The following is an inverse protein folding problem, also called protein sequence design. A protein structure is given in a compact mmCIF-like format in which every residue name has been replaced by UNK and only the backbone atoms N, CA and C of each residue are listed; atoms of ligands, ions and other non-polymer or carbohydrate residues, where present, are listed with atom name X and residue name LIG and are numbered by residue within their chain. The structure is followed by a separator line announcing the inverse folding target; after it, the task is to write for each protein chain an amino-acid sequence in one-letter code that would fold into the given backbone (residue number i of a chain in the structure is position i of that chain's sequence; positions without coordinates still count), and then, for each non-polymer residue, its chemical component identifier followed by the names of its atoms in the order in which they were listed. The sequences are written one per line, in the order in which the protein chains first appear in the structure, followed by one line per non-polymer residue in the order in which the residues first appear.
data_IF_733831708835
#
_entry.id   IF_733831708835
#
_cell.length_a   1.000
_cell.length_b   1.000
_cell.length_c   1.000
_cell.angle_alpha   90.00
_cell.angle_beta   90.00
_cell.angle_gamma   90.00
#
_symmetry.space_group_name_H-M   'P 1'
#
loop_
_entity.id
_entity.type
_entity.pdbx_description
1 polymer ?
#
# COMPACT_ATOMS: atom_id res chain seq x y z
N UNK A 1 33.87 30.32 7.64
CA UNK A 1 32.59 29.65 7.81
C UNK A 1 32.36 28.56 7.55
N UNK A 2 32.81 27.13 8.46
CA UNK A 2 31.61 25.51 7.97
C UNK A 2 30.82 26.18 7.22
N UNK A 3 30.36 25.76 6.00
CA UNK A 3 28.99 25.52 4.88
C UNK A 3 28.31 24.32 6.42
N UNK A 4 27.40 24.99 6.92
CA UNK A 4 26.35 24.05 7.16
C UNK A 4 25.70 23.14 6.60
N UNK A 5 25.88 21.78 6.33
CA UNK A 5 25.66 21.08 5.83
C UNK A 5 23.84 20.37 6.32
N UNK A 6 23.20 20.35 5.96
CA UNK A 6 21.51 19.75 6.46
C UNK A 6 21.78 18.16 6.77
N UNK A 7 20.73 18.27 7.35
CA UNK A 7 20.54 16.48 7.91
C UNK A 7 20.75 15.28 6.78
N UNK A 8 21.05 14.66 7.19
CA UNK A 8 21.30 13.37 6.15
C UNK A 8 20.69 12.39 6.99
N UNK A 9 20.03 11.47 5.48
CA UNK A 9 19.03 10.35 5.70
C UNK A 9 20.31 9.04 5.93
N UNK A 10 20.01 8.58 7.51
CA UNK A 10 20.71 7.03 7.59
C UNK A 10 19.67 6.31 6.99
N UNK A 11 18.53 6.21 7.58
CA UNK A 11 17.46 5.52 6.76
C UNK A 11 16.51 5.71 6.31
N UNK A 12 15.76 6.01 4.93
CA UNK A 12 16.91 5.08 3.59
C UNK A 12 17.93 5.93 3.54
N UNK A 13 18.53 5.52 3.14
CA UNK A 13 19.83 6.01 2.15
C UNK A 13 19.81 6.98 0.62
N UNK A 14 18.79 6.12 0.45
CA UNK A 14 18.73 6.48 -0.65
C UNK A 14 17.23 7.55 -0.91
N UNK A 15 17.45 8.70 -1.54
CA UNK A 15 16.28 10.13 -2.06
C UNK A 15 15.03 9.75 -2.17
N UNK A 16 14.72 8.12 -2.63
CA UNK A 16 14.04 7.69 -3.55
C UNK A 16 13.81 6.12 -3.12
N UNK A 17 12.83 5.82 -2.46
CA UNK A 17 12.38 3.87 -2.23
C UNK A 17 11.10 3.08 -2.88
N UNK A 18 11.42 2.60 -3.85
CA UNK A 18 10.33 1.86 -3.99
C UNK A 18 9.37 0.61 -3.05
N UNK A 19 8.68 0.51 -3.12
CA UNK A 19 7.64 -0.61 -1.90
C UNK A 19 6.67 -0.90 -2.76
N UNK A 20 6.73 -2.77 -2.69
CA UNK A 20 5.41 -3.48 -2.53
C UNK A 20 4.57 -3.63 -1.89
N UNK A 21 3.45 -3.05 -1.65
CA UNK A 21 2.63 -3.60 -0.34
C UNK A 21 1.46 -4.17 -0.73
N UNK A 22 1.03 -5.21 0.12
CA UNK A 22 -0.21 -5.90 -0.42
C UNK A 22 -1.61 -5.22 0.29
N UNK A 23 -2.65 -5.43 0.07
CA UNK A 23 -3.89 -4.89 0.72
C UNK A 23 -4.13 -5.63 2.10
N UNK A 24 -4.51 -4.71 3.19
CA UNK A 24 -4.13 -5.78 4.53
C UNK A 24 -3.27 -5.69 4.73
N UNK A 25 -1.91 -5.80 4.64
CA UNK A 25 -0.29 -5.39 4.93
C UNK A 25 -0.41 -4.35 5.80
N UNK A 26 -0.01 -4.57 6.86
CA UNK A 26 0.49 -3.29 8.06
C UNK A 26 2.21 -2.97 7.29
N UNK A 27 2.18 -1.94 6.49
CA UNK A 27 3.80 -1.34 6.19
C UNK A 27 4.08 -0.54 7.47
N UNK A 28 5.45 -0.48 7.89
CA UNK A 28 6.13 0.14 9.12
C UNK A 28 7.49 0.43 8.94
N UNK A 29 8.01 1.44 8.44
CA UNK A 29 9.27 1.81 7.68
C UNK A 29 9.81 2.72 8.92
N UNK A 30 10.58 2.65 9.36
CA UNK A 30 11.74 3.63 10.55
C UNK A 30 12.73 4.29 9.65
N UNK A 31 12.43 5.71 9.91
CA UNK A 31 13.23 6.49 9.34
C UNK A 31 14.49 7.54 9.97
N UNK A 32 15.39 7.38 9.88
CA UNK A 32 16.29 7.83 10.53
C UNK A 32 17.34 8.86 9.85
N UNK A 33 17.29 10.37 10.54
CA UNK A 33 17.65 11.49 9.84
C UNK A 33 19.26 11.40 10.90
N UNK A 34 20.18 12.30 10.43
CA UNK A 34 21.25 12.61 11.33
C UNK A 34 22.04 13.98 10.80
N UNK A 35 22.47 14.74 11.33
CA UNK A 35 23.70 15.80 11.76
C UNK A 35 24.33 15.90 12.43
N UNK A 36 25.85 16.11 11.88
CA UNK A 36 26.86 16.05 12.45
C UNK A 36 27.33 17.22 13.53
N UNK A 37 26.05 18.49 12.76
CA UNK A 37 26.04 19.55 13.65
C UNK A 37 25.30 19.40 15.55
N UNK A 38 25.82 18.99 16.38
CA UNK A 38 24.97 19.01 17.61
C UNK A 38 24.20 20.18 18.12
N UNK A 39 24.33 21.30 17.50
CA UNK A 39 24.04 22.63 18.04
C UNK A 39 22.30 22.51 17.47
N UNK A 40 22.41 21.50 16.33
CA UNK A 40 21.24 21.46 15.88
C UNK A 40 20.19 21.27 16.00
N UNK A 41 18.91 21.59 15.83
CA UNK A 41 17.44 20.69 16.15
C UNK A 41 16.81 20.16 14.71
N UNK A 42 17.21 18.92 14.66
CA UNK A 42 16.80 18.34 13.31
C UNK A 42 15.25 17.99 13.84
N UNK A 43 14.40 18.12 12.51
CA UNK A 43 12.50 18.09 12.43
C UNK A 43 12.49 16.92 11.56
N UNK A 44 11.71 15.88 11.69
CA UNK A 44 11.22 15.01 10.33
C UNK A 44 9.62 15.65 10.33
N UNK A 45 9.19 15.66 8.94
CA UNK A 45 8.09 16.77 8.89
C UNK A 45 7.75 15.59 7.74
N UNK A 46 6.65 14.62 7.60
CA UNK A 46 5.98 14.18 6.31
C UNK A 46 4.97 14.85 5.26
N UNK A 47 5.25 14.62 4.23
CA UNK A 47 4.80 15.63 3.02
C UNK A 47 4.02 14.39 2.41
N UNK A 48 2.48 14.94 2.00
CA UNK A 48 1.62 14.15 1.17
C UNK A 48 1.68 12.50 1.60
N UNK A 49 1.56 12.51 2.98
CA UNK A 49 1.03 11.26 3.30
C UNK A 49 -0.45 10.69 3.06
N UNK A 50 -0.22 9.10 2.40
CA UNK A 50 -1.24 8.16 1.78
C UNK A 50 -2.64 8.97 3.14
N UNK A 51 -4.13 8.68 3.13
CA UNK A 51 -5.04 9.17 4.08
C UNK A 51 -4.87 7.24 5.04
N UNK A 52 -5.17 7.56 5.98
CA UNK A 52 -4.75 6.35 7.11
C UNK A 52 -3.32 6.26 7.68
N UNK A 53 -2.58 6.78 6.90
CA UNK A 53 -1.04 6.65 7.72
C UNK A 53 -0.75 7.49 8.90
N UNK A 54 -0.26 6.32 9.65
CA UNK A 54 0.47 7.41 10.88
C UNK A 54 1.68 7.38 10.97
N UNK A 55 2.16 8.42 11.89
CA UNK A 55 3.75 8.60 12.08
C UNK A 55 3.86 8.79 13.52
N UNK A 56 5.13 8.25 14.19
CA UNK A 56 5.30 8.59 15.93
C UNK A 56 5.65 9.55 15.99
N UNK A 57 5.94 10.65 17.09
CA UNK A 57 6.59 11.57 17.58
C UNK A 57 8.00 10.97 17.23
N UNK A 58 8.77 12.51 16.88
CA UNK A 58 10.41 12.10 16.59
C UNK A 58 11.31 12.06 17.82
N UNK A 59 11.96 11.15 18.24
CA UNK A 59 12.62 10.20 18.78
C UNK A 59 14.08 10.71 18.72
N UNK A 60 14.57 11.15 20.01
CA UNK A 60 16.35 11.50 19.64
C UNK A 60 17.11 10.44 20.60
N UNK A 61 18.36 10.28 19.76
CA UNK A 61 19.46 9.45 20.93
C UNK A 61 19.89 10.21 21.53
N UNK A 62 19.87 9.88 22.87
CA UNK A 62 20.84 11.00 23.85
C UNK A 62 22.14 10.57 24.11
N UNK A 63 22.30 9.25 23.55
CA UNK A 63 23.83 8.13 24.02
C UNK A 63 24.34 8.65 22.64
N UNK A 64 24.26 9.12 21.93
CA UNK A 64 25.32 9.58 20.72
C UNK A 64 26.11 10.76 20.59
N UNK A 65 27.04 10.47 19.97
CA UNK A 65 28.05 11.28 19.80
C UNK A 65 27.54 12.35 18.71
N UNK A 66 26.60 12.27 18.23
CA UNK A 66 25.93 12.78 17.05
C UNK A 66 24.88 12.83 17.17
N UNK A 67 23.99 14.18 16.67
CA UNK A 67 22.63 14.52 16.95
C UNK A 67 21.51 13.48 15.32
N UNK A 68 21.19 12.35 16.20
CA UNK A 68 20.45 11.24 15.56
C UNK A 68 19.05 11.57 15.63
N UNK A 69 18.11 11.59 15.03
CA UNK A 69 16.48 11.47 15.00
C UNK A 69 15.82 10.31 14.79
N UNK A 70 14.80 9.53 15.25
CA UNK A 70 13.96 8.96 14.32
C UNK A 70 12.61 8.92 14.52
N UNK A 71 11.99 8.39 13.26
CA UNK A 71 10.46 8.11 13.49
C UNK A 71 10.03 6.98 12.68
N UNK A 72 8.81 6.40 13.48
CA UNK A 72 8.31 5.20 12.39
C UNK A 72 7.16 5.83 11.83
N UNK A 73 7.11 5.47 10.31
CA UNK A 73 5.71 5.50 9.57
C UNK A 73 4.71 4.45 9.59
N UNK A 74 3.99 4.08 9.83
CA UNK A 74 2.47 2.70 9.57
C UNK A 74 1.37 3.23 8.77
N UNK A 75 1.11 2.54 7.81
CA UNK A 75 0.05 2.68 6.49
C UNK A 75 -0.37 1.07 6.80
N UNK A 76 -1.51 0.84 6.29
CA UNK A 76 -2.03 -0.15 5.79
C UNK A 76 -3.34 0.33 4.29
N UNK A 77 -2.64 0.07 3.23
CA UNK A 77 -3.40 0.17 1.79
C UNK A 77 -5.06 0.10 2.02
N UNK A 78 -5.87 0.97 1.86
CA UNK A 78 -7.46 0.98 1.57
C UNK A 78 -7.77 -0.54 0.91
N UNK A 79 -8.78 -1.15 1.48
CA UNK A 79 -9.55 -2.11 0.32
C UNK A 79 -9.34 -1.81 -1.13
N UNK A 80 -9.59 -2.75 -2.60
CA UNK A 80 -9.47 -2.62 -3.13
C UNK A 80 -8.73 -1.01 -4.31
N UNK A 81 -7.45 -1.07 -3.09
CA UNK A 81 -6.67 0.13 -3.70
C UNK A 81 -5.34 -0.79 -5.05
N UNK A 82 -6.32 -1.74 -5.62
CA UNK A 82 -5.08 -2.95 -6.24
C UNK A 82 -4.38 -1.57 -7.20
N UNK A 83 -3.49 -1.92 -8.09
CA UNK A 83 -2.99 -0.82 -9.09
C UNK A 83 -2.65 0.25 -8.63
N UNK A 84 -2.86 0.59 -7.42
CA UNK A 84 -2.62 2.54 -6.74
C UNK A 84 -1.04 2.43 -6.87
N UNK A 85 -0.78 3.37 -7.33
CA UNK A 85 0.87 3.90 -7.07
C UNK A 85 0.52 5.02 -6.50
N UNK A 86 1.01 5.42 -5.17
CA UNK A 86 1.79 6.49 -4.50
C UNK A 86 2.91 6.79 -3.87
N UNK A 87 2.95 8.28 -4.45
CA UNK A 87 4.26 9.06 -3.92
C UNK A 87 3.80 9.65 -2.44
N UNK A 88 5.24 9.68 -1.52
CA UNK A 88 4.93 10.69 -0.58
C UNK A 88 5.97 10.70 -0.16
N UNK A 89 6.53 11.66 0.55
CA UNK A 89 8.23 12.47 1.34
C UNK A 89 8.34 12.60 2.90
N UNK A 90 9.00 12.54 3.28
CA UNK A 90 9.57 13.23 4.68
C UNK A 90 10.69 14.24 4.26
N UNK A 91 10.90 15.02 4.81
CA UNK A 91 11.49 16.11 4.56
C UNK A 91 12.34 16.26 6.30
N UNK A 92 13.75 16.09 6.02
CA UNK A 92 14.22 16.44 7.71
C UNK A 92 15.00 17.91 7.70
N UNK A 93 15.18 18.58 8.40
CA UNK A 93 15.39 20.05 8.55
C UNK A 93 15.66 20.60 9.75
N UNK A 94 17.17 20.97 9.73
CA UNK A 94 17.46 21.51 11.04
C UNK A 94 17.53 22.98 11.11
N UNK A 95 17.25 23.83 12.39
CA UNK A 95 16.34 25.11 12.41
C UNK A 95 17.60 25.30 13.15
N UNK A 96 18.66 25.98 12.62
CA UNK A 96 19.64 27.05 13.32
C UNK A 96 19.17 28.54 13.57
N UNK A 97 18.19 28.52 15.45
CA UNK A 97 17.69 29.58 16.01
C UNK A 97 17.24 31.06 15.16
N UNK A 98 16.59 30.92 14.34
CA UNK A 98 16.31 32.20 13.92
C UNK A 98 16.94 32.85 12.80
N UNK A 99 17.80 31.97 12.01
CA UNK A 99 18.61 32.58 10.77
C UNK A 99 18.74 31.81 9.89
N UNK A 100 18.11 32.17 8.37
CA UNK A 100 17.92 31.36 6.96
C UNK A 100 18.99 30.51 6.49
N UNK A 101 19.73 29.96 7.37
CA UNK A 101 21.02 29.60 6.54
C UNK A 101 20.97 27.76 7.21
N UNK A 102 19.43 27.13 8.00
CA UNK A 102 19.24 25.87 8.07
C UNK A 102 19.55 25.22 6.66
N UNK A 103 19.68 23.66 6.78
CA UNK A 103 19.74 23.17 5.80
C UNK A 103 18.57 21.76 5.66
N UNK A 104 17.83 21.13 4.70
CA UNK A 104 17.11 20.32 4.62
C UNK A 104 17.45 19.31 3.26
N UNK A 105 16.95 17.98 3.44
CA UNK A 105 16.94 16.87 2.93
C UNK A 105 15.60 16.05 2.98
N UNK A 106 15.41 15.99 1.66
CA UNK A 106 14.36 15.02 1.73
C UNK A 106 14.10 13.09 0.98
N UNK A 107 13.55 12.20 1.52
CA UNK A 107 13.44 11.09 0.96
C UNK A 107 12.13 10.86 0.57
N UNK A 108 12.01 10.07 -0.68
CA UNK A 108 10.56 9.97 -0.91
C UNK A 108 10.23 8.44 -1.39
N UNK A 109 8.92 7.93 -0.63
CA UNK A 109 8.48 6.43 -1.16
C UNK A 109 7.64 6.88 -2.55
N UNK A 110 7.72 5.72 -3.30
CA UNK A 110 6.46 5.26 -3.71
C UNK A 110 6.44 4.21 -3.62
N UNK A 111 4.71 4.10 -3.14
CA UNK A 111 4.31 2.19 -2.98
C UNK A 111 3.36 2.08 -3.83
N UNK A 112 3.69 1.11 -4.37
CA UNK A 112 3.23 -0.05 -5.44
C UNK A 112 1.69 -0.90 -4.65
N UNK A 113 1.00 -1.00 -5.20
CA UNK A 113 -0.33 -1.80 -4.53
C UNK A 113 -0.79 -2.81 -5.57
N UNK A 114 0.01 -3.98 -5.71
CA UNK A 114 -0.15 -5.48 -6.57
C UNK A 114 -1.61 -5.51 -6.42
N UNK A 115 -1.94 -5.73 -8.17
CA UNK A 115 -3.33 -5.94 -7.86
C UNK A 115 -4.06 -7.71 -7.63
N UNK A 116 -5.19 -7.72 -7.45
CA UNK A 116 -5.86 -8.97 -7.01
C UNK A 116 -5.19 -9.62 -5.41
N UNK A 117 -4.38 -8.89 -4.97
CA UNK A 117 -3.75 -9.52 -3.99
C UNK A 117 -4.03 -9.22 -2.46
N UNK A 118 -4.28 -9.85 -1.18
CA UNK A 118 -4.48 -9.47 -0.19
C UNK A 118 -3.69 -10.07 0.80
N UNK A 119 -3.19 -9.53 1.71
CA UNK A 119 -2.31 -9.82 2.78
C UNK A 119 -3.19 -10.30 4.06
N UNK A 120 -3.19 -11.90 4.75
CA UNK A 120 -4.64 -12.07 5.63
C UNK A 120 -4.08 -11.18 7.11
N UNK A 121 -4.95 -10.99 7.95
CA UNK A 121 -4.54 -10.31 9.05
C UNK A 121 -4.61 -10.55 9.90
N UNK A 122 -4.52 -10.89 11.28
CA UNK A 122 -4.83 -11.43 12.84
C UNK A 122 -6.12 -10.92 12.62
N UNK A 123 -6.99 -12.16 12.91
CA UNK A 123 -8.26 -12.19 13.00
C UNK A 123 -9.36 -11.85 11.74
N UNK A 124 -9.03 -11.82 10.43
CA UNK A 124 -9.54 -12.25 9.38
C UNK A 124 -10.21 -13.47 9.10
N UNK A 125 -11.14 -13.25 8.10
CA UNK A 125 -11.80 -14.87 8.04
C UNK A 125 -11.83 -14.98 6.85
N UNK A 126 -12.44 -15.97 5.85
CA UNK A 126 -12.84 -15.74 4.19
C UNK A 126 -13.69 -14.96 3.95
N UNK A 127 -15.11 -15.08 5.36
CA UNK A 127 -15.88 -14.29 5.28
C UNK A 127 -15.94 -12.58 4.87
N UNK A 128 -14.88 -11.93 6.09
CA UNK A 128 -15.04 -11.12 6.22
C UNK A 128 -13.84 -10.25 5.12
N UNK A 129 -12.99 -11.24 4.85
CA UNK A 129 -12.46 -10.51 3.66
C UNK A 129 -13.26 -10.91 2.30
N UNK A 130 -14.15 -11.56 1.84
CA UNK A 130 -15.14 -11.76 0.68
C UNK A 130 -16.02 -10.77 1.00
N UNK A 131 -16.37 -10.27 1.97
CA UNK A 131 -17.27 -8.84 2.36
C UNK A 131 -17.19 -7.69 1.67
N UNK A 132 -15.04 -7.61 2.33
CA UNK A 132 -14.43 -6.32 1.58
C UNK A 132 -14.51 -6.49 0.30
N UNK A 133 -14.47 -7.33 -0.11
CA UNK A 133 -13.95 -7.23 -1.52
C UNK A 133 -15.28 -7.83 -2.57
N UNK A 134 -16.46 -7.74 -2.12
CA UNK A 134 -17.69 -7.62 -2.84
C UNK A 134 -17.83 -8.99 -3.30
N UNK A 135 -17.47 -10.19 -2.72
CA UNK A 135 -17.52 -11.73 -3.19
C UNK A 135 -18.34 -12.64 -2.36
N UNK A 136 -18.08 -13.89 -2.63
CA UNK A 136 -18.73 -14.84 -1.39
C UNK A 136 -17.22 -15.67 -1.05
N UNK A 137 -17.01 -16.06 0.08
CA UNK A 137 -16.18 -16.90 0.82
C UNK A 137 -15.71 -18.10 0.21
N UNK A 138 -17.14 -18.77 -0.45
CA UNK A 138 -17.01 -20.01 -1.52
C UNK A 138 -16.14 -19.47 -2.62
N UNK A 139 -16.61 -18.68 -3.39
CA UNK A 139 -15.87 -18.43 -4.41
C UNK A 139 -14.02 -17.36 -4.29
N UNK A 140 -13.88 -16.84 -3.03
CA UNK A 140 -12.62 -16.76 -2.73
C UNK A 140 -11.88 -18.20 -2.31
N UNK A 141 -12.19 -19.05 -1.27
CA UNK A 141 -11.57 -20.10 -1.65
C UNK A 141 -11.10 -20.92 -2.91
N UNK A 142 -12.63 -21.02 -3.21
CA UNK A 142 -12.52 -21.54 -4.76
C UNK A 142 -11.11 -20.84 -6.07
N UNK A 143 -11.01 -19.96 -5.61
CA UNK A 143 -9.55 -19.31 -6.22
C UNK A 143 -8.41 -19.57 -5.57
N UNK A 144 -8.39 -19.56 -4.70
CA UNK A 144 -7.25 -20.35 -3.60
C UNK A 144 -7.07 -22.08 -3.32
N UNK A 145 -6.63 -22.46 -4.32
CA UNK A 145 -7.07 -23.42 -4.23
C UNK A 145 -5.74 -24.32 -2.66
N UNK A 146 -4.73 -23.40 -2.64
CA UNK A 146 -3.63 -23.97 -1.73
C UNK A 146 -4.75 -23.85 -0.32
N UNK A 147 -5.84 -23.03 -0.20
CA UNK A 147 -6.50 -23.28 1.21
C UNK A 147 -7.33 -24.53 1.54
N UNK A 148 -6.19 -25.64 2.79
CA UNK A 148 -6.90 -26.80 2.58
C UNK A 148 -8.04 -26.98 3.25
N UNK A 149 -9.15 -26.16 3.74
CA UNK A 149 -10.13 -26.25 4.35
C UNK A 149 -10.98 -25.03 3.74
N UNK A 150 -12.53 -25.50 3.35
CA UNK A 150 -13.44 -24.43 3.73
C UNK A 150 -13.97 -23.89 4.73
N UNK A 151 -14.69 -22.39 5.03
CA UNK A 151 -15.02 -21.87 6.19
C UNK A 151 -16.46 -22.42 6.59
N UNK A 152 -16.67 -22.11 8.08
CA UNK A 152 -17.77 -22.82 8.35
C UNK A 152 -17.94 -24.15 9.00
N UNK A 153 -17.09 -25.24 9.09
CA UNK A 153 -17.87 -26.28 10.04
C UNK A 153 -16.82 -26.36 11.32
N UNK A 154 -16.44 -25.03 11.90
CA UNK A 154 -15.79 -24.80 13.12
C UNK A 154 -14.92 -24.80 13.08
N UNK A 155 -14.44 -24.24 11.71
CA UNK A 155 -12.66 -24.00 11.68
C UNK A 155 -12.85 -22.70 11.37
N UNK A 156 -11.33 -21.95 11.38
CA UNK A 156 -11.06 -20.85 10.43
C UNK A 156 -10.76 -21.07 9.24
N UNK A 157 -11.91 -21.19 8.29
CA UNK A 157 -10.94 -21.35 7.20
C UNK A 157 -9.96 -21.61 6.16
N UNK A 158 -9.37 -22.26 6.69
CA UNK A 158 -7.38 -22.68 6.79
C UNK A 158 -6.50 -21.71 5.84
N UNK A 159 -6.76 -20.26 6.70
CA UNK A 159 -6.23 -19.22 6.16
C UNK A 159 -5.20 -18.55 7.99
N UNK A 160 -4.30 -18.07 7.54
CA UNK A 160 -2.96 -17.94 8.25
C UNK A 160 -2.92 -15.73 8.29
N UNK A 161 -2.32 -15.74 9.30
CA UNK A 161 -1.99 -13.90 9.69
C UNK A 161 -0.77 -14.20 8.31
N UNK A 162 -0.56 -13.46 7.85
CA UNK A 162 0.63 -13.10 6.73
C UNK A 162 0.32 -13.78 5.44
N UNK A 163 -0.68 -14.69 5.48
CA UNK A 163 -0.89 -15.55 4.13
C UNK A 163 -1.11 -14.90 2.95
N UNK A 164 -0.48 -14.82 1.94
CA UNK A 164 -0.93 -14.13 0.56
C UNK A 164 -2.19 -14.94 -0.03
N UNK A 165 -3.59 -14.46 -0.35
CA UNK A 165 -4.06 -15.10 -1.07
C UNK A 165 -4.82 -14.20 -2.01
N UNK A 166 -5.23 -14.93 -3.32
CA UNK A 166 -6.10 -14.14 -4.18
C UNK A 166 -7.43 -14.08 -3.90
N UNK A 167 -7.72 -12.41 -4.55
CA UNK A 167 -9.29 -12.35 -3.87
C UNK A 167 -9.88 -11.49 -5.37
N UNK A 168 -9.06 -11.71 -6.26
CA UNK A 168 -9.64 -12.13 -8.03
C UNK A 168 -8.94 -12.55 -8.88
N UNK A 169 -9.28 -12.97 -10.16
CA UNK A 169 -8.82 -13.16 -11.26
C UNK A 169 -7.54 -11.99 -11.50
N UNK A 170 -6.43 -12.39 -11.94
CA UNK A 170 -5.93 -11.44 -12.94
C UNK A 170 -5.91 -11.45 -14.19
N UNK A 171 -6.55 -10.60 -15.05
CA UNK A 171 -6.79 -11.10 -16.34
C UNK A 171 -6.08 -10.59 -17.42
N UNK A 172 -5.49 -10.77 -18.46
CA UNK A 172 -4.57 -10.07 -19.60
C UNK A 172 -5.63 -9.64 -20.75
N UNK A 173 -5.04 -8.89 -20.72
CA UNK A 173 -5.93 -7.60 -21.93
C UNK A 173 -5.80 -7.94 -23.31
N UNK A 174 -6.40 -8.13 -23.85
CA UNK A 174 -6.61 -8.68 -25.71
C UNK A 174 -6.97 -7.56 -26.51
N UNK A 175 -6.27 -7.54 -28.02
CA UNK A 175 -7.31 -6.74 -28.39
C UNK A 175 -8.70 -7.24 -28.99
N UNK A 176 -9.58 -6.29 -28.53
CA UNK A 176 -11.08 -6.03 -28.75
C UNK A 176 -11.95 -5.67 -27.40
N UNK A 177 -10.85 -6.48 -26.11
CA UNK A 177 -10.94 -6.70 -24.67
C UNK A 177 -11.85 -5.17 -24.06
N UNK A 178 -12.71 -5.02 -23.64
CA UNK A 178 -13.85 -3.81 -23.29
C UNK A 178 -14.27 -4.03 -21.66
N UNK A 179 -14.30 -2.95 -21.18
CA UNK A 179 -14.69 -3.09 -19.25
C UNK A 179 -15.97 -3.81 -19.56
N UNK A 180 -17.20 -4.03 -20.23
CA UNK A 180 -18.49 -4.34 -20.64
C UNK A 180 -17.99 -5.73 -20.99
N UNK A 181 -17.37 -5.76 -21.39
CA UNK A 181 -16.89 -7.44 -22.23
C UNK A 181 -16.30 -8.38 -21.19
N UNK A 182 -15.83 -7.46 -20.24
CA UNK A 182 -14.89 -8.13 -19.30
C UNK A 182 -16.04 -8.31 -17.76
N UNK A 183 -16.84 -7.46 -18.11
CA UNK A 183 -17.59 -7.48 -17.02
C UNK A 183 -19.04 -8.64 -17.33
N UNK A 184 -19.30 -8.59 -18.49
CA UNK A 184 -20.42 -9.60 -18.91
C UNK A 184 -19.70 -10.98 -18.94
N UNK A 185 -18.40 -11.19 -19.51
CA UNK A 185 -17.74 -12.75 -19.34
C UNK A 185 -17.62 -13.10 -17.92
N UNK A 186 -17.37 -12.17 -17.14
CA UNK A 186 -16.93 -12.80 -15.71
C UNK A 186 -18.06 -12.69 -14.56
N UNK A 187 -19.60 -12.46 -15.48
CA UNK A 187 -20.24 -12.12 -14.60
C UNK A 187 -20.50 -10.91 -13.04
N UNK A 188 -19.69 -10.05 -13.74
CA UNK A 188 -19.68 -9.01 -12.99
C UNK A 188 -20.29 -7.56 -13.25
N UNK A 189 -19.78 -6.33 -12.17
CA UNK A 189 -20.27 -5.16 -12.73
C UNK A 189 -18.79 -4.64 -13.45
N UNK A 190 -18.81 -3.26 -14.46
CA UNK A 190 -17.58 -2.65 -14.75
C UNK A 190 -17.32 -1.66 -13.87
N UNK A 191 -18.82 -1.25 -12.68
CA UNK A 191 -17.89 -0.30 -11.25
C UNK A 191 -17.34 -1.33 -10.25
N UNK A 192 -17.61 -2.87 -10.48
CA UNK A 192 -16.49 -3.23 -9.60
C UNK A 192 -15.10 -3.63 -9.96
N UNK A 193 -15.39 -3.95 -11.54
CA UNK A 193 -13.70 -3.90 -12.67
C UNK A 193 -13.06 -2.60 -11.24
N UNK A 194 -13.81 -1.58 -11.99
CA UNK A 194 -12.98 -0.31 -11.87
C UNK A 194 -12.76 0.04 -10.32
N UNK A 195 -13.62 -0.68 -9.08
CA UNK A 195 -13.11 -0.15 -7.84
C UNK A 195 -11.88 -1.05 -7.42
N UNK A 196 -11.75 -2.08 -8.25
CA UNK A 196 -10.62 -3.08 -8.02
C UNK A 196 -9.15 -2.97 -8.84
N UNK A 197 -8.96 -1.66 -9.89
CA UNK A 197 -7.89 -1.55 -10.55
C UNK A 197 -8.06 0.60 -10.41
N UNK A 198 -7.19 1.04 -9.31
CA UNK A 198 -7.02 1.92 -9.03
C UNK A 198 -5.87 2.93 -10.56
N UNK A 199 -5.48 2.37 -11.08
CA UNK A 199 -4.73 2.39 -12.56
C UNK A 199 -5.81 2.64 -13.85
N UNK A 200 -7.33 2.54 -13.66
CA UNK A 200 -7.87 2.33 -14.62
C UNK A 200 -9.15 3.39 -14.58
N UNK A 201 -9.39 3.98 -15.66
CA UNK A 201 -10.48 5.33 -15.53
C UNK A 201 -11.45 4.50 -16.49
N UNK A 202 -13.01 4.71 -16.51
CA UNK A 202 -14.42 4.39 -17.12
C UNK A 202 -14.04 5.43 -18.68
N UNK A 203 -12.96 7.04 -18.57
CA UNK A 203 -12.67 7.31 -19.60
C UNK A 203 -11.47 6.64 -20.96
N UNK A 204 -10.89 6.56 -20.56
CA UNK A 204 -9.97 5.37 -21.19
C UNK A 204 -10.17 3.99 -21.82
N UNK A 205 -9.92 3.93 -22.73
CA UNK A 205 -9.74 2.39 -23.23
C UNK A 205 -8.82 1.61 -22.62
N UNK A 206 -8.87 -0.10 -22.47
CA UNK A 206 -7.99 -0.96 -22.01
C UNK A 206 -6.92 -1.01 -22.94
N UNK A 207 -5.65 -1.27 -22.25
CA UNK A 207 -4.81 -0.77 -23.21
C UNK A 207 -4.13 -2.27 -23.10
N UNK A 208 -4.02 -3.15 -24.32
CA UNK A 208 -3.30 -4.61 -24.40
C UNK A 208 -2.22 -4.60 -24.17
N UNK A 209 -2.42 -6.04 -23.61
CA UNK A 209 -1.22 -6.54 -22.43
C UNK A 209 -0.97 -6.03 -21.48
N UNK A 210 -1.75 -5.00 -20.89
CA UNK A 210 -2.22 -4.88 -19.36
C UNK A 210 -2.71 -6.23 -18.72
N UNK A 211 -2.37 -6.23 -17.45
CA UNK A 211 -3.22 -6.93 -16.23
C UNK A 211 -4.09 -5.89 -15.62
N UNK A 212 -5.12 -6.56 -15.77
CA UNK A 212 -6.83 -6.34 -14.68
C UNK A 212 -7.14 -7.46 -14.08
N UNK A 213 -7.40 -6.73 -12.41
CA UNK A 213 -7.96 -7.70 -11.27
C UNK A 213 -9.15 -8.20 -11.46
N UNK A 214 -9.77 -8.91 -11.62
CA UNK A 214 -11.67 -9.09 -11.99
C UNK A 214 -12.05 -9.93 -10.78
N UNK A 215 -13.36 -9.69 -10.20
CA UNK A 215 -13.66 -10.55 -9.17
C UNK A 215 -14.93 -11.29 -9.85
N UNK A 216 -14.91 -12.66 -10.40
CA UNK A 216 -16.18 -13.38 -11.18
C UNK A 216 -17.40 -13.28 -10.02
N UNK A 217 -18.73 -13.47 -10.36
CA UNK A 217 -19.77 -13.52 -9.78
C UNK A 217 -19.81 -14.98 -10.14
N UNK A 218 -20.15 -15.96 -9.16
CA UNK A 218 -20.99 -17.21 -9.34
C UNK A 218 -22.29 -17.23 -9.56
N UNK A 219 -22.83 -16.17 -8.69
CA UNK A 219 -24.24 -15.85 -8.63
C UNK A 219 -24.79 -14.73 -9.42
N UNK A 220 -24.06 -14.08 -10.18
CA UNK A 220 -24.73 -13.23 -11.03
C UNK A 220 -26.22 -13.36 -11.41
N UNK A 221 -27.59 -12.67 -10.27
CA UNK A 221 -28.43 -12.40 -10.51
C UNK A 221 -28.27 -11.60 -11.75
N UNK A 222 -28.77 -11.95 -12.99
CA UNK A 222 -28.83 -11.13 -14.12
C UNK A 222 -29.63 -10.26 -13.48
N UNK A 223 -29.52 -8.84 -13.26
CA UNK A 223 -30.20 -7.70 -13.75
C UNK A 223 -30.91 -7.70 -14.79
N UNK A 224 -31.94 -7.41 -15.00
CA UNK A 224 -33.03 -7.51 -15.75
C UNK A 224 -33.40 -6.04 -15.79
#
# INVERSE_FOLDING_TARGET
MRQDHGPVWENPKQSRVEEYIFMGQTWTYELVAKDMNLADNITITPIGLPSGAAVTPVYRDSNSQSNIVSMNVTWVPPPKSGGEVRDFCFQASDYLNGKNGGGSSQVCFELRIPKCLYMVRTGDTLKSIAANFSTSWLQLWALNKGISKPEGYGLEGGITAGQLINVGQLVLINPGDTLEKLAAKFGTTMRLILDMNQDITPLQPLVVGQHVCVIPSSCAERAL
#
